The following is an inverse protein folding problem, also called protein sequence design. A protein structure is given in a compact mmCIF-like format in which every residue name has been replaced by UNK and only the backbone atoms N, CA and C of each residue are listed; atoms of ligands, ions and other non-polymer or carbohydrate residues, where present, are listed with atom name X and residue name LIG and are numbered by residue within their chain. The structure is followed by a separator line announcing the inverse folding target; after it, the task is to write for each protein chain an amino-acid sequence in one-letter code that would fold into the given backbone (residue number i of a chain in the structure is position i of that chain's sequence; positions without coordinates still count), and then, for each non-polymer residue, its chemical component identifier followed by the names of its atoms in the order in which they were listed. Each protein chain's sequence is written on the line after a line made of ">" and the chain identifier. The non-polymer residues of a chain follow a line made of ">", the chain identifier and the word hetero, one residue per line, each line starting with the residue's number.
data_IF_446913603899
#
_entry.id   IF_446913603899
#
_cell.length_a   1.000
_cell.length_b   1.000
_cell.length_c   1.000
_cell.angle_alpha   90.00
_cell.angle_beta   90.00
_cell.angle_gamma   90.00
#
_symmetry.space_group_name_H-M   'P 1'
#
loop_
_entity.id
_entity.type
_entity.pdbx_description
1 polymer ?
#
# COMPACT_ATOMS: atom_id res chain seq x y z
N UNK A 1 -0.16 8.45 -3.52
CA UNK A 1 -0.69 9.62 -3.17
C UNK A 1 0.42 11.01 -3.93
N UNK A 2 0.04 11.56 -4.35
CA UNK A 2 0.31 12.86 -5.09
C UNK A 2 -0.39 14.09 -4.47
N UNK A 3 -1.48 14.49 -5.05
CA UNK A 3 -2.62 15.13 -4.31
C UNK A 3 -2.99 14.70 -3.38
N UNK A 4 -2.84 15.87 -2.04
CA UNK A 4 -3.15 15.58 -1.05
C UNK A 4 -4.31 17.13 -0.30
N UNK A 5 -5.53 16.61 0.05
CA UNK A 5 -6.42 17.56 0.23
C UNK A 5 -5.64 19.10 1.48
N UNK A 6 -6.44 20.12 0.91
CA UNK A 6 -5.61 21.51 1.32
C UNK A 6 -5.36 21.84 2.43
N UNK A 7 -6.62 21.37 2.92
CA UNK A 7 -6.89 21.33 4.72
C UNK A 7 -5.92 20.38 5.64
N UNK A 8 -5.62 19.73 4.51
CA UNK A 8 -4.31 18.60 5.67
C UNK A 8 -3.40 19.56 6.31
N UNK A 9 -2.76 20.63 5.26
CA UNK A 9 -1.50 20.32 5.73
C UNK A 9 -0.24 19.79 5.44
N UNK A 10 -0.82 18.69 4.28
CA UNK A 10 0.85 17.92 3.57
C UNK A 10 0.85 18.26 2.34
N UNK A 11 1.82 18.73 2.00
CA UNK A 11 2.29 19.34 0.90
C UNK A 11 1.85 18.33 -0.24
N UNK A 12 1.84 18.56 -1.88
CA UNK A 12 1.70 17.64 -2.73
C UNK A 12 2.82 16.86 -3.05
N UNK A 13 3.42 15.86 -3.46
CA UNK A 13 4.21 14.77 -3.89
C UNK A 13 4.53 14.90 -5.29
N UNK A 14 4.77 16.00 -5.77
CA UNK A 14 5.66 16.09 -7.57
C UNK A 14 6.45 15.72 -7.10
N UNK A 15 6.70 14.70 -8.53
CA UNK A 15 7.20 13.79 -9.22
C UNK A 15 7.81 12.39 -8.61
N UNK A 16 6.58 12.15 -7.48
CA UNK A 16 6.22 10.98 -7.14
C UNK A 16 5.49 9.97 -8.39
N UNK A 17 4.82 10.53 -8.88
CA UNK A 17 3.85 9.96 -10.44
C UNK A 17 5.14 9.56 -11.30
N UNK A 18 6.56 10.14 -11.67
CA UNK A 18 7.53 9.38 -12.13
C UNK A 18 8.26 7.93 -11.78
N UNK A 19 7.87 8.16 -9.94
CA UNK A 19 8.48 7.15 -9.22
C UNK A 19 7.41 5.57 -9.80
N UNK A 20 6.60 5.89 -9.31
CA UNK A 20 5.26 5.18 -9.56
C UNK A 20 5.12 4.73 -11.05
N UNK A 21 5.46 5.38 -11.83
CA UNK A 21 5.59 4.64 -13.51
C UNK A 21 6.88 3.95 -13.56
N UNK A 22 7.99 4.06 -13.15
CA UNK A 22 9.34 3.88 -12.94
C UNK A 22 8.76 1.75 -12.30
N UNK A 23 8.38 2.35 -11.38
CA UNK A 23 8.15 0.94 -10.40
C UNK A 23 7.08 -0.13 -11.59
N UNK A 24 6.24 0.43 -11.65
CA UNK A 24 5.46 0.00 -12.53
C UNK A 24 5.95 -0.63 -13.99
N UNK A 25 6.63 -0.08 -14.26
CA UNK A 25 7.43 -0.70 -15.51
C UNK A 25 8.51 -1.50 -14.96
N UNK A 26 9.15 -1.51 -13.85
CA UNK A 26 9.87 -2.04 -13.58
C UNK A 26 9.10 -3.88 -13.36
N UNK A 27 8.14 -3.67 -12.43
CA UNK A 27 7.64 -5.03 -11.56
C UNK A 27 6.71 -5.21 -12.94
N UNK A 28 6.24 -4.88 -13.79
CA UNK A 28 5.92 -5.40 -15.62
C UNK A 28 7.21 -6.08 -16.06
N UNK A 29 8.37 -5.68 -16.07
CA UNK A 29 9.47 -6.27 -16.38
C UNK A 29 10.02 -7.48 -15.95
N UNK A 30 9.33 -7.53 -14.61
CA UNK A 30 9.89 -9.33 -13.51
C UNK A 30 8.39 -9.84 -13.64
N UNK A 31 7.59 -9.42 -14.51
CA UNK A 31 6.45 -10.28 -15.03
C UNK A 31 5.30 -10.68 -13.45
N UNK A 32 4.97 -9.21 -12.70
CA UNK A 32 3.62 -9.06 -11.70
C UNK A 32 3.16 -8.98 -12.72
N UNK A 33 1.64 -9.39 -12.26
CA UNK A 33 0.17 -8.35 -12.54
C UNK A 33 0.25 -6.86 -11.60
N UNK A 34 0.33 -5.16 -12.49
CA UNK A 34 0.36 -4.58 -11.54
C UNK A 34 -0.80 -3.73 -11.37
N UNK A 35 -1.45 -3.76 -10.25
CA UNK A 35 -2.05 -2.82 -9.98
C UNK A 35 -2.10 -1.67 -9.43
N UNK A 36 -2.06 -0.46 -10.62
CA UNK A 36 -2.00 1.07 -9.80
C UNK A 36 -3.28 1.49 -9.67
N UNK A 37 -2.69 2.25 -8.39
CA UNK A 37 -4.19 3.13 -7.35
C UNK A 37 -3.18 4.47 -7.32
N UNK A 38 -4.56 5.86 -7.52
CA UNK A 38 -3.98 6.81 -7.01
C UNK A 38 -4.80 7.50 -6.15
N UNK A 39 -4.07 8.69 -5.17
CA UNK A 39 -4.86 9.61 -4.66
C UNK A 39 -5.57 9.05 -3.56
N UNK A 40 -5.73 7.89 -3.17
CA UNK A 40 -6.64 7.31 -1.99
C UNK A 40 -6.45 7.85 -0.60
N UNK A 41 -7.65 8.05 -0.16
CA UNK A 41 -7.63 8.15 1.27
C UNK A 41 -7.49 7.55 2.37
N UNK A 42 -7.54 7.30 3.47
CA UNK A 42 -7.23 6.43 4.22
C UNK A 42 -7.72 5.20 4.11
N UNK A 43 -9.13 5.88 4.15
CA UNK A 43 -10.31 4.26 3.94
C UNK A 43 -10.43 3.49 2.74
N UNK A 44 -10.04 4.13 1.53
CA UNK A 44 -10.07 3.59 0.36
C UNK A 44 -8.29 2.88 0.07
N UNK A 45 -6.78 3.15 0.70
CA UNK A 45 -5.93 2.58 0.93
C UNK A 45 -6.20 1.15 1.34
N UNK A 46 -7.14 1.32 2.74
CA UNK A 46 -7.50 0.22 3.72
C UNK A 46 -8.40 -0.67 3.02
N UNK A 47 -9.41 -0.31 1.90
CA UNK A 47 -10.43 -0.92 1.22
C UNK A 47 -9.49 -2.15 -0.12
N UNK A 48 -8.58 -1.04 -0.53
CA UNK A 48 -7.72 -1.76 -1.92
C UNK A 48 -6.94 -2.58 -1.31
N UNK A 49 -6.69 -2.61 -0.40
CA UNK A 49 -5.49 -3.81 0.62
C UNK A 49 -6.16 -4.69 1.28
N UNK A 50 -7.39 -4.79 1.66
CA UNK A 50 -8.09 -6.01 2.00
C UNK A 50 -8.51 -6.66 0.83
N UNK A 51 -9.27 -5.54 -0.16
CA UNK A 51 -9.94 -6.81 -1.37
C UNK A 51 -8.71 -7.19 -1.87
N UNK A 52 -7.04 -6.69 -2.34
CA UNK A 52 -6.13 -7.68 -2.26
C UNK A 52 -5.57 -8.89 -1.55
N UNK A 53 -6.01 -8.81 -0.31
CA UNK A 53 -5.61 -10.00 0.13
C UNK A 53 -6.78 -10.98 0.27
N UNK A 54 -7.62 -10.46 0.10
CA UNK A 54 -8.76 -11.30 -0.69
C UNK A 54 -9.20 -12.08 -1.82
N UNK A 55 -8.03 -11.96 -2.57
CA UNK A 55 -7.89 -12.37 -3.81
C UNK A 55 -7.12 -13.65 -4.20
N UNK A 56 -7.19 -14.92 -4.59
CA UNK A 56 -7.22 -15.84 -4.75
C UNK A 56 -5.67 -15.96 -4.99
N UNK A 57 -4.12 -16.01 -4.50
CA UNK A 57 -3.28 -16.14 -4.69
C UNK A 57 -2.16 -17.51 -4.62
N UNK A 58 -3.22 -18.68 -4.69
CA UNK A 58 -3.07 -19.80 -4.77
C UNK A 58 -1.88 -20.25 -6.12
N UNK A 59 -2.25 -19.91 -7.13
CA UNK A 59 -1.24 -20.11 -8.61
C UNK A 59 -0.40 -19.50 -8.63
N UNK A 60 -0.11 -17.95 -7.17
CA UNK A 60 1.03 -16.93 -7.51
C UNK A 60 2.05 -17.55 -6.97
N UNK A 61 3.29 -16.97 -6.89
CA UNK A 61 4.43 -17.10 -6.07
C UNK A 61 4.63 -16.16 -5.14
N UNK A 62 4.13 -14.89 -5.63
CA UNK A 62 4.80 -14.08 -3.88
C UNK A 62 3.45 -12.87 -4.12
N UNK A 63 3.77 -11.99 -3.65
CA UNK A 63 2.65 -10.54 -3.39
C UNK A 63 3.62 -9.72 -3.29
N UNK A 64 3.37 -8.39 -3.71
CA UNK A 64 4.39 -7.08 -3.48
C UNK A 64 3.37 -5.93 -3.62
N UNK A 65 3.65 -5.05 -1.85
CA UNK A 65 2.78 -4.20 -1.93
C UNK A 65 3.83 -2.91 -2.09
N UNK A 66 3.48 -1.92 -2.82
CA UNK A 66 4.17 -0.73 -2.86
C UNK A 66 3.09 0.77 -2.35
N UNK A 67 3.67 1.76 -1.63
CA UNK A 67 3.08 2.23 -0.90
C UNK A 67 4.18 3.56 -1.32
N UNK A 68 3.02 4.84 -1.92
CA UNK A 68 4.42 5.94 -1.92
C UNK A 68 3.47 7.11 -1.57
N UNK A 69 3.71 7.40 -0.14
CA UNK A 69 2.55 8.38 0.73
C UNK A 69 3.83 9.38 1.39
N UNK A 70 2.84 10.41 1.91
CA UNK A 70 3.51 10.94 3.32
C UNK A 70 3.60 9.72 4.42
N UNK A 71 4.14 9.95 5.40
CA UNK A 71 4.73 9.15 6.66
C UNK A 71 4.74 9.77 7.48
N UNK A 72 4.42 9.36 8.88
CA UNK A 72 4.52 9.98 10.47
C UNK A 72 5.30 8.77 11.28
N UNK A 73 5.55 9.18 12.41
CA UNK A 73 5.90 8.09 13.57
C UNK A 73 4.96 7.98 14.11
N UNK A 74 4.46 6.78 14.86
CA UNK A 74 3.00 6.53 15.36
C UNK A 74 3.89 5.39 16.53
N UNK A 75 3.14 5.25 17.70
CA UNK A 75 3.34 4.04 18.28
C UNK A 75 2.46 3.04 18.22
N UNK A 76 3.41 2.14 18.37
CA UNK A 76 3.52 0.58 17.15
C UNK A 76 3.76 -0.57 18.56
N UNK A 77 3.34 -1.63 18.07
CA UNK A 77 3.76 -2.60 18.96
C UNK A 77 4.97 -3.65 18.36
N UNK A 78 4.36 -3.65 17.30
CA UNK A 78 5.47 -4.09 15.86
C UNK A 78 6.20 -3.58 15.06
N UNK A 79 5.78 -3.08 14.18
CA UNK A 79 5.96 -2.60 12.90
C UNK A 79 5.87 -0.78 12.90
N UNK A 80 6.93 0.19 13.49
CA UNK A 80 6.82 1.68 13.23
C UNK A 80 6.26 2.17 12.01
N UNK A 81 5.46 3.14 12.72
CA UNK A 81 5.12 4.17 10.80
C UNK A 81 4.04 3.84 11.21
N UNK A 82 2.98 5.21 10.12
CA UNK A 82 2.21 5.90 9.52
C UNK A 82 2.10 5.58 8.22
N UNK A 83 0.48 5.61 7.27
CA UNK A 83 0.95 6.16 5.88
C UNK A 83 -0.25 7.09 5.97
N UNK A 84 0.01 8.06 5.19
CA UNK A 84 -1.32 9.12 5.46
C UNK A 84 -2.30 8.67 4.04
N UNK A 85 -3.70 9.27 3.93
CA UNK A 85 -4.21 9.04 2.38
C UNK A 85 -3.90 10.31 2.67
N UNK A 86 -5.15 10.91 1.01
CA UNK A 86 -5.34 12.35 0.31
C UNK A 86 -6.19 13.02 1.46
N UNK A 87 -7.26 12.60 2.47
CA UNK A 87 -7.93 13.16 3.75
C UNK A 87 -6.71 13.35 4.74
N UNK A 88 -5.64 13.30 4.77
CA UNK A 88 -4.64 13.47 6.04
C UNK A 88 -4.84 12.59 6.99
N UNK A 89 -5.98 11.86 7.11
CA UNK A 89 -6.42 10.22 7.92
C UNK A 89 -4.91 9.26 7.65
N UNK A 90 -4.63 8.70 8.72
CA UNK A 90 -3.53 7.54 8.58
C UNK A 90 -3.93 6.07 8.89
N UNK A 91 -3.43 5.40 7.87
CA UNK A 91 -3.40 4.00 8.54
C UNK A 91 -2.01 3.47 9.09
N UNK A 92 -1.80 2.76 10.16
CA UNK A 92 -0.90 2.07 10.77
C UNK A 92 0.17 1.07 9.81
N UNK A 93 1.07 1.29 9.35
CA UNK A 93 2.07 -0.06 8.26
C UNK A 93 1.62 -0.71 9.61
N UNK A 94 1.70 -1.70 10.55
CA UNK A 94 1.34 -3.03 11.10
C UNK A 94 -0.22 -3.23 10.73
N UNK A 95 -1.19 -2.41 10.89
CA UNK A 95 -2.68 -2.74 9.90
C UNK A 95 -2.39 -3.16 8.62
N UNK A 96 -2.00 -2.40 7.92
CA UNK A 96 -1.16 -2.73 6.45
C UNK A 96 -0.74 -4.49 6.47
N UNK A 97 0.60 -4.92 7.17
CA UNK A 97 0.68 -5.68 6.64
C UNK A 97 0.04 -6.67 7.84
N UNK A 98 -0.91 -6.73 9.27
CA UNK A 98 -1.86 -7.33 9.12
C UNK A 98 -3.07 -8.03 8.08
N UNK A 99 -3.02 -7.74 7.18
CA UNK A 99 -4.24 -8.25 5.97
C UNK A 99 -3.44 -9.39 4.95
N UNK A 100 -1.86 -9.31 4.86
CA UNK A 100 -1.73 -10.38 4.46
C UNK A 100 -0.70 -11.26 5.36
N UNK A 101 -1.65 -11.30 6.50
CA UNK A 101 -0.89 -12.69 7.65
C UNK A 101 -1.34 -13.92 7.44
N UNK A 102 -0.61 -14.89 7.73
CA UNK A 102 -1.42 -16.11 7.47
C UNK A 102 -2.78 -16.49 8.04
N UNK A 103 -3.49 -15.60 8.76
CA UNK A 103 -4.74 -15.31 9.15
C UNK A 103 -5.67 -15.19 8.38
N UNK A 104 -5.70 -13.36 7.89
CA UNK A 104 -5.85 -13.06 6.91
C UNK A 104 -6.00 -13.36 5.91
N UNK A 105 -5.19 -14.21 4.92
CA UNK A 105 -4.71 -14.49 3.94
C UNK A 105 -4.03 -15.95 2.96
N UNK A 106 -4.53 -16.69 3.23
CA UNK A 106 -4.22 -18.13 3.37
C UNK A 106 -3.84 -18.44 2.04
N UNK A 107 -4.16 -17.85 0.97
CA UNK A 107 -2.92 -18.07 -0.26
C UNK A 107 -1.90 -17.79 -0.38
N UNK A 108 -1.71 -16.86 0.50
CA UNK A 108 -0.25 -16.15 0.96
C UNK A 108 0.18 -16.70 2.19
N UNK A 109 -0.30 -17.89 2.76
CA UNK A 109 0.27 -18.53 3.89
C UNK A 109 1.96 -19.48 3.02
N UNK A 110 3.14 -19.35 3.99
CA UNK A 110 4.53 -19.94 3.35
C UNK A 110 4.79 -18.77 2.10
N UNK A 111 4.15 -18.00 1.68
CA UNK A 111 4.49 -17.57 0.17
C UNK A 111 5.68 -15.76 0.61
N UNK A 112 6.24 -15.45 -0.32
CA UNK A 112 7.17 -14.42 0.46
C UNK A 112 5.55 -12.97 0.00
N UNK A 113 6.11 -11.69 0.76
CA UNK A 113 4.78 -11.05 0.86
C UNK A 113 5.68 -9.77 1.02
#
# INVERSE_FOLDING_TARGET
>A
NVHFNKDTGLKHRLGSNIDRQRLEKRFRALHFEVLTKENLTAQEIAKELQGLAGRDHSGLDCCVVVILSHGCKSYHLQIPGAIFGTDGQHILVQKVVSYFNGSHCLSLRGKPK
#
